data_IF_978907947356
#
_entry.id   IF_978907947356
#
_cell.length_a   1.000
_cell.length_b   1.000
_cell.length_c   1.000
_cell.angle_alpha   90.00
_cell.angle_beta   90.00
_cell.angle_gamma   90.00
#
_symmetry.space_group_name_H-M   'P 1'
#
loop_
_entity.id
_entity.type
_entity.pdbx_description
1 polymer ?
#
# COMPACT_ATOMS: atom_id res chain seq x y z
N UNK A 1 -3.68 14.34 4.66
CA UNK A 1 -3.13 14.13 3.60
C UNK A 1 -3.60 15.26 2.73
N UNK A 2 -2.65 15.79 1.85
CA UNK A 2 -2.63 16.58 1.15
C UNK A 2 -3.15 15.39 -0.77
N UNK A 3 -3.88 15.42 -1.02
CA UNK A 3 -4.02 15.25 -2.34
C UNK A 3 -5.22 14.12 -2.64
N UNK A 4 -6.28 13.74 -1.74
CA UNK A 4 -7.76 13.65 -1.65
C UNK A 4 -8.60 14.68 -2.77
N UNK A 5 -8.57 14.10 -3.77
CA UNK A 5 -9.52 15.24 -4.34
C UNK A 5 -11.16 14.73 -3.96
N UNK A 6 -11.91 15.48 -3.97
CA UNK A 6 -13.06 15.66 -3.59
C UNK A 6 -13.72 15.01 -4.52
N UNK A 7 -14.59 14.19 -3.89
CA UNK A 7 -15.10 12.64 -4.41
C UNK A 7 -14.35 12.01 -4.59
N UNK A 8 -12.95 11.57 -4.64
CA UNK A 8 -12.51 10.37 -4.71
C UNK A 8 -12.15 9.28 -3.87
N UNK A 9 -12.13 8.09 -3.87
CA UNK A 9 -12.17 7.36 -2.87
C UNK A 9 -10.13 6.29 -3.20
N UNK A 10 -9.53 6.34 -2.08
CA UNK A 10 -8.32 4.97 -1.94
C UNK A 10 -9.05 3.95 -1.92
N UNK A 11 -9.17 2.91 -2.93
CA UNK A 11 -9.00 1.83 -2.83
C UNK A 11 -8.12 0.60 -2.51
N UNK A 12 -8.42 -0.12 -1.22
CA UNK A 12 -7.22 -1.46 -0.86
C UNK A 12 -8.75 -2.81 -1.07
N UNK A 13 -7.56 -3.33 -1.53
CA UNK A 13 -8.20 -4.70 -2.29
C UNK A 13 -7.23 -5.69 -1.56
N UNK A 14 -7.66 -7.24 -1.46
CA UNK A 14 -6.96 -8.28 -0.62
C UNK A 14 -6.85 -8.93 -2.26
N UNK A 15 -5.72 -10.29 -2.54
CA UNK A 15 -5.39 -10.54 -3.75
C UNK A 15 -5.25 -11.92 -3.31
N UNK A 16 -5.03 -13.18 -3.76
CA UNK A 16 -4.29 -14.61 -3.75
C UNK A 16 -3.35 -13.74 -4.42
N UNK A 17 -2.25 -14.60 -3.96
CA UNK A 17 -0.73 -14.16 -4.00
C UNK A 17 -0.48 -14.56 -5.93
N UNK A 18 -0.77 -15.43 -6.49
CA UNK A 18 -0.54 -15.40 -7.86
C UNK A 18 -1.03 -13.91 -8.00
N UNK A 19 -2.77 -13.69 -8.07
CA UNK A 19 -3.10 -12.43 -8.73
C UNK A 19 -2.36 -11.12 -8.07
N UNK A 20 -1.78 -11.23 -7.01
CA UNK A 20 -1.30 -10.00 -6.59
C UNK A 20 -0.22 -9.50 -7.43
N UNK A 21 0.70 -10.85 -7.93
CA UNK A 21 1.88 -11.33 -8.40
C UNK A 21 1.54 -10.05 -10.05
N UNK A 22 0.89 -10.97 -10.43
CA UNK A 22 0.46 -10.32 -11.69
C UNK A 22 -0.44 -9.11 -12.32
N UNK A 23 -0.83 -8.48 -10.77
CA UNK A 23 -1.17 -7.05 -10.76
C UNK A 23 -0.26 -5.86 -10.33
N UNK A 24 0.90 -6.34 -10.11
CA UNK A 24 1.84 -5.57 -9.84
C UNK A 24 2.59 -5.88 -10.76
N UNK A 25 3.06 -6.97 -11.93
CA UNK A 25 3.21 -6.53 -13.41
C UNK A 25 2.27 -5.72 -13.99
N UNK A 26 1.25 -5.67 -13.86
CA UNK A 26 -0.01 -4.76 -14.94
C UNK A 26 0.06 -3.33 -14.46
N UNK A 27 0.59 -3.16 -13.38
CA UNK A 27 0.80 -1.22 -12.87
C UNK A 27 -0.73 -0.78 -12.94
N UNK A 28 -1.07 -1.53 -13.90
CA UNK A 28 -2.98 -0.16 -13.98
C UNK A 28 -4.18 -1.75 -14.08
N UNK A 29 -5.08 -0.86 -13.74
CA UNK A 29 -6.63 -2.13 -13.99
C UNK A 29 -7.49 -1.08 -14.46
N UNK A 30 -7.94 -1.23 -15.82
CA UNK A 30 -9.06 -0.78 -16.19
C UNK A 30 -10.51 -1.12 -15.67
N UNK A 31 -11.16 0.33 -14.70
CA UNK A 31 -12.31 -0.01 -14.18
C UNK A 31 -12.70 0.70 -14.80
N UNK A 32 -14.23 0.32 -15.31
CA UNK A 32 -15.26 1.18 -16.51
C UNK A 32 -14.41 1.32 -17.60
N UNK A 33 -14.28 2.98 -17.89
CA UNK A 33 -13.61 3.27 -18.98
C UNK A 33 -11.93 4.22 -18.46
N UNK A 34 -11.90 4.13 -17.27
CA UNK A 34 -10.52 4.68 -16.90
C UNK A 34 -9.73 3.71 -16.31
N UNK A 35 -8.24 4.15 -16.41
CA UNK A 35 -7.05 3.38 -15.93
C UNK A 35 -6.94 4.20 -14.74
N UNK A 36 -6.54 2.78 -13.80
CA UNK A 36 -6.66 3.27 -12.34
C UNK A 36 -5.29 2.70 -11.95
N UNK A 37 -3.88 3.28 -11.22
CA UNK A 37 -3.00 3.17 -10.73
C UNK A 37 -2.71 2.18 -9.63
N UNK A 38 -2.47 1.10 -9.66
CA UNK A 38 -2.13 0.21 -8.68
C UNK A 38 -0.97 -0.23 -8.32
N UNK A 39 -0.26 0.10 -6.65
CA UNK A 39 0.55 -0.49 -6.18
C UNK A 39 0.75 -1.43 -4.61
N UNK A 40 1.25 -1.43 -4.82
CA UNK A 40 1.79 -2.07 -3.47
C UNK A 40 1.07 -1.75 -2.44
N UNK A 41 0.56 -2.08 -1.76
CA UNK A 41 0.15 -1.43 -0.16
C UNK A 41 0.79 -1.68 0.40
N UNK A 42 1.62 -1.08 1.90
CA UNK A 42 2.46 -1.29 2.69
C UNK A 42 1.83 -0.68 4.04
N UNK A 43 1.57 -1.49 5.50
CA UNK A 43 0.71 -1.06 6.20
C UNK A 43 1.62 0.00 7.01
N UNK A 44 2.48 0.71 6.42
CA UNK A 44 4.02 1.78 7.81
C UNK A 44 3.28 2.81 8.05
N UNK A 45 2.90 2.95 8.88
CA UNK A 45 2.80 3.89 9.68
C UNK A 45 3.23 5.29 10.01
N UNK A 46 3.40 6.50 10.01
CA UNK A 46 4.01 7.58 9.82
C UNK A 46 3.07 9.02 10.29
N UNK A 47 4.06 9.12 11.59
CA UNK A 47 3.49 10.24 12.38
C UNK A 47 3.64 11.82 11.43
N UNK A 48 2.81 12.79 11.38
CA UNK A 48 3.03 13.69 10.46
C UNK A 48 3.34 14.72 11.36
N UNK A 49 3.29 14.88 12.78
CA UNK A 49 3.66 15.29 13.76
C UNK A 49 5.10 15.53 14.12
N UNK A 50 5.55 13.80 14.33
CA UNK A 50 6.75 13.78 14.36
C UNK A 50 7.67 13.36 13.28
N UNK A 51 7.14 13.36 12.18
CA UNK A 51 7.53 12.57 10.95
C UNK A 51 8.64 11.06 11.02
N UNK A 52 8.51 10.68 11.99
CA UNK A 52 8.91 9.50 12.30
C UNK A 52 8.06 8.30 11.85
N UNK A 53 7.98 7.18 11.66
CA UNK A 53 7.48 5.68 11.85
C UNK A 53 7.28 5.30 12.85
N UNK A 54 6.30 4.18 12.41
CA UNK A 54 5.42 3.04 13.82
C UNK A 54 4.53 4.09 14.85
N UNK A 55 4.01 5.11 14.12
CA UNK A 55 2.65 5.37 15.16
C UNK A 55 1.90 6.37 14.23
N UNK A 56 0.72 6.90 14.78
CA UNK A 56 0.14 8.37 13.48
C UNK A 56 0.37 9.31 14.54
N UNK A 57 -0.16 10.21 13.76
CA UNK A 57 -0.55 11.41 14.68
C UNK A 57 -1.77 11.94 15.76
N UNK A 58 -1.88 10.62 16.18
CA UNK A 58 -3.22 10.53 17.35
C UNK A 58 -2.14 11.34 18.51
N UNK A 59 -3.03 12.48 19.27
CA UNK A 59 -2.89 12.86 20.36
C UNK A 59 -2.40 11.65 21.44
N UNK A 60 -3.08 10.37 21.89
CA UNK A 60 -2.81 9.39 22.50
C UNK A 60 -1.74 8.34 22.22
N UNK A 61 -1.21 8.40 20.91
CA UNK A 61 0.25 8.25 20.60
C UNK A 61 1.58 8.68 20.19
N UNK A 62 1.13 9.87 19.98
CA UNK A 62 2.32 11.15 20.07
C UNK A 62 2.48 12.25 21.07
N UNK A 63 3.68 11.78 21.60
CA UNK A 63 4.28 12.59 22.58
C UNK A 63 4.33 14.18 22.32
N UNK A 64 4.22 14.50 20.83
CA UNK A 64 4.64 16.24 20.46
C UNK A 64 3.65 16.64 20.32
N UNK A 65 3.18 17.68 20.80
CA UNK A 65 2.16 18.24 20.39
C UNK A 65 2.26 19.70 19.47
N UNK A 66 3.80 19.96 18.92
CA UNK A 66 4.19 20.93 18.15
C UNK A 66 4.96 20.45 17.13
N UNK A 67 4.28 20.39 15.54
CA UNK A 67 5.05 19.30 15.08
C UNK A 67 6.34 19.99 14.47
N UNK A 68 7.35 18.71 14.22
CA UNK A 68 8.94 18.95 13.11
C UNK A 68 7.88 19.14 11.83
N UNK A 69 8.62 20.18 11.04
CA UNK A 69 8.44 20.20 9.16
C UNK A 69 9.01 19.37 8.79
N UNK A 70 7.91 18.27 8.21
CA UNK A 70 9.08 17.39 7.25
C UNK A 70 9.86 17.81 6.27
N UNK A 71 9.84 18.68 5.82
CA UNK A 71 10.84 19.95 5.02
C UNK A 71 11.96 20.28 5.53
N UNK A 72 11.96 20.89 6.56
CA UNK A 72 13.32 21.76 7.07
C UNK A 72 13.49 20.95 7.96
N UNK A 73 12.65 20.06 9.11
CA UNK A 73 13.27 19.69 10.51
C UNK A 73 12.79 20.71 11.98
N UNK A 74 12.72 21.93 11.30
CA UNK A 74 11.94 22.50 12.39
C UNK A 74 10.96 22.57 12.98
N UNK A 75 10.58 23.30 13.88
CA UNK A 75 9.19 22.86 15.19
C UNK A 75 8.11 24.44 14.23
N UNK A 76 7.70 23.44 13.51
CA UNK A 76 6.56 24.82 12.98
C UNK A 76 5.46 22.90 12.06
N UNK A 77 4.38 23.55 11.48
CA UNK A 77 4.08 23.06 10.53
C UNK A 77 4.11 22.95 8.87
N UNK A 78 4.39 22.08 8.47
CA UNK A 78 4.82 21.66 7.48
C UNK A 78 4.56 22.28 6.03
N UNK A 79 3.36 22.85 5.97
CA UNK A 79 2.57 24.00 5.10
C UNK A 79 2.38 25.09 5.36
N UNK A 80 3.07 25.43 6.43
CA UNK A 80 4.17 26.90 6.66
C UNK A 80 5.71 26.84 6.14
N UNK A 81 6.25 25.70 5.77
CA UNK A 81 7.34 26.38 5.66
C UNK A 81 7.77 27.43 4.63
N UNK A 82 9.20 28.19 4.98
CA UNK A 82 9.56 29.01 3.93
C UNK A 82 10.98 29.02 3.53
N UNK A 83 11.74 28.03 4.32
CA UNK A 83 12.79 27.34 4.43
C UNK A 83 13.23 26.42 3.08
N UNK A 84 14.18 27.07 1.99
CA UNK A 84 14.45 26.29 0.99
C UNK A 84 15.45 25.33 0.93
N UNK A 85 15.83 25.24 2.15
CA UNK A 85 17.06 23.79 2.37
C UNK A 85 16.17 22.57 3.01
N UNK A 86 16.47 21.89 2.53
CA UNK A 86 15.80 20.43 2.85
C UNK A 86 16.34 19.87 3.67
N UNK A 87 15.57 19.39 4.41
CA UNK A 87 16.26 18.78 5.88
C UNK A 87 15.68 17.92 6.51
N UNK A 88 15.93 16.24 6.46
CA UNK A 88 15.20 15.11 6.95
C UNK A 88 15.91 15.23 8.47
N UNK A 89 15.21 15.36 9.42
CA UNK A 89 15.09 15.62 11.20
C UNK A 89 15.05 13.44 10.81
N UNK A 90 14.36 13.16 10.40
CA UNK A 90 14.68 10.86 10.86
C UNK A 90 15.99 10.60 10.53
N UNK A 91 16.59 11.05 9.37
CA UNK A 91 17.89 10.91 9.24
C UNK A 91 18.88 11.47 9.84
N UNK A 92 18.58 12.70 10.54
CA UNK A 92 19.88 13.85 11.16
C UNK A 92 19.89 13.06 12.75
N UNK A 93 18.57 12.48 13.41
CA UNK A 93 18.66 11.62 14.19
C UNK A 93 19.00 9.93 14.17
N UNK A 94 18.64 9.36 12.79
CA UNK A 94 19.37 8.31 12.79
C UNK A 94 20.95 8.12 12.31
N UNK A 95 21.67 9.17 11.81
CA UNK A 95 23.23 9.17 11.67
C UNK A 95 23.39 9.51 13.12
N UNK A 96 22.86 10.52 13.90
CA UNK A 96 23.47 10.59 15.35
C UNK A 96 23.47 9.77 16.06
N UNK A 97 22.15 8.49 16.09
CA UNK A 97 22.10 7.43 17.30
C UNK A 97 22.69 6.17 16.29
N UNK A 98 22.42 6.27 14.95
CA UNK A 98 23.37 4.94 14.46
C UNK A 98 25.15 5.00 14.33
N UNK A 99 25.50 6.07 14.16
CA UNK A 99 26.84 6.62 13.14
C UNK A 99 27.02 6.43 11.95
N UNK A 100 25.84 6.59 10.72
CA UNK A 100 25.84 6.25 9.86
C UNK A 100 25.65 7.84 8.81
N UNK A 101 26.09 8.18 8.06
CA UNK A 101 26.66 9.19 7.43
C UNK A 101 25.72 9.82 5.79
N UNK A 102 24.19 9.24 5.84
CA UNK A 102 23.17 9.20 4.98
C UNK A 102 22.64 10.87 4.57
N UNK A 103 22.64 11.17 3.33
CA UNK A 103 22.58 12.41 2.62
C UNK A 103 21.08 12.41 3.31
N UNK A 104 20.96 13.93 4.01
CA UNK A 104 19.72 14.67 4.72
C UNK A 104 19.29 15.83 4.24
N UNK A 105 19.27 16.33 3.17
CA UNK A 105 19.25 17.42 2.25
C UNK A 105 17.97 16.65 0.93
N UNK A 106 16.82 16.30 2.00
CA UNK A 106 15.74 15.93 1.22
C UNK A 106 14.62 16.10 1.67
N UNK A 107 13.02 15.58 1.44
CA UNK A 107 12.11 15.89 2.46
C UNK A 107 12.22 14.45 3.42
N UNK A 108 11.38 14.23 4.30
CA UNK A 108 10.99 13.02 5.12
C UNK A 108 9.79 12.12 4.30
N UNK A 109 9.16 12.43 3.54
CA UNK A 109 8.18 12.01 2.90
C UNK A 109 9.02 11.46 1.57
N UNK A 110 9.93 11.63 0.78
CA UNK A 110 10.59 11.12 -0.58
C UNK A 110 10.87 9.69 0.09
N UNK A 111 10.44 8.89 -0.95
CA UNK A 111 10.39 7.63 -1.78
C UNK A 111 11.94 6.64 -1.22
N UNK A 112 12.73 7.91 -1.91
CA UNK A 112 14.56 6.92 -2.21
C UNK A 112 14.99 7.32 -0.38
N UNK A 113 14.19 7.73 1.08
CA UNK A 113 14.23 7.73 2.30
C UNK A 113 15.05 6.07 2.70
N UNK A 114 16.13 5.82 2.52
CA UNK A 114 16.74 4.85 3.28
C UNK A 114 15.77 4.44 5.17
N UNK A 115 15.52 5.59 5.76
CA UNK A 115 14.45 5.10 6.64
C UNK A 115 13.31 4.63 6.45
N UNK A 116 12.50 5.15 5.46
CA UNK A 116 11.13 4.90 4.52
C UNK A 116 11.80 3.47 4.02
N UNK A 117 12.97 3.21 3.05
CA UNK A 117 13.59 2.09 3.01
C UNK A 117 13.15 0.51 4.09
N UNK A 118 14.16 1.30 5.49
CA UNK A 118 14.41 0.37 6.24
C UNK A 118 13.01 -0.43 7.08
N UNK A 119 12.24 0.77 7.11
CA UNK A 119 10.47 0.02 7.55
C UNK A 119 10.38 -0.90 6.76
N UNK A 120 9.95 -0.22 5.11
CA UNK A 120 9.51 -1.30 4.16
C UNK A 120 10.14 -2.10 4.12
N UNK A 121 11.68 -2.64 4.52
CA UNK A 121 12.18 -4.23 4.80
C UNK A 121 11.81 -4.99 5.92
N UNK A 122 11.89 -4.34 7.48
CA UNK A 122 11.23 -4.70 8.09
C UNK A 122 9.67 -5.17 8.14
N UNK A 123 8.81 -4.46 7.61
CA UNK A 123 7.68 -4.64 7.03
C UNK A 123 7.21 -6.03 6.54
N UNK A 124 8.16 -6.18 4.79
CA UNK A 124 8.37 -7.06 4.73
C UNK A 124 8.90 -8.32 5.10
N UNK A 125 9.65 -8.12 5.99
CA UNK A 125 9.87 -9.35 6.78
C UNK A 125 9.42 -9.94 7.44
N UNK A 126 8.23 -9.13 8.39
CA UNK A 126 7.07 -9.54 8.95
C UNK A 126 5.76 -10.13 8.53
N UNK A 127 5.94 -10.01 6.80
CA UNK A 127 4.93 -10.76 5.85
C UNK A 127 4.87 -11.64 5.57
N UNK A 128 6.47 -12.08 5.68
CA UNK A 128 7.09 -13.50 5.20
C UNK A 128 6.64 -14.95 6.05
N UNK A 129 6.03 -14.53 6.85
CA UNK A 129 5.72 -15.69 8.28
C UNK A 129 4.89 -16.53 7.34
N UNK A 130 4.21 -16.56 6.36
CA UNK A 130 3.74 -17.86 5.38
C UNK A 130 4.84 -18.03 4.35
N UNK A 131 6.20 -18.36 4.33
CA UNK A 131 6.94 -19.26 3.56
C UNK A 131 7.12 -19.95 3.81
N UNK A 132 6.30 -21.26 3.44
CA UNK A 132 6.52 -22.87 3.16
C UNK A 132 8.36 -22.65 2.93
N UNK A 133 8.88 -24.29 3.53
CA UNK A 133 10.10 -23.90 3.51
C UNK A 133 11.13 -23.15 2.96
N UNK A 134 12.07 -22.54 3.34
CA UNK A 134 13.42 -21.75 2.75
C UNK A 134 14.63 -22.94 2.72
N UNK A 135 14.77 -23.56 1.78
CA UNK A 135 16.22 -24.45 1.51
C UNK A 135 16.95 -23.74 -0.17
N UNK A 136 16.15 -22.97 -0.76
CA UNK A 136 16.59 -22.12 -1.94
C UNK A 136 17.41 -20.90 -1.86
N UNK A 137 16.74 -20.38 -1.17
CA UNK A 137 17.38 -18.69 -1.53
C UNK A 137 18.39 -17.85 -0.50
N UNK A 138 19.46 -18.94 -0.60
CA UNK A 138 21.16 -17.87 -0.22
C UNK A 138 21.54 -17.80 -1.34
N UNK A 139 22.26 -16.13 -1.63
CA UNK A 139 23.04 -16.42 -2.46
C UNK A 139 22.61 -16.21 -4.13
N UNK A 140 21.90 -15.14 -4.74
CA UNK A 140 22.44 -14.51 -5.60
C UNK A 140 22.23 -13.19 -5.93
N UNK A 141 22.64 -11.97 -5.85
CA UNK A 141 22.68 -10.80 -7.05
C UNK A 141 21.82 -11.25 -8.35
N UNK A 142 21.10 -10.25 -8.22
CA UNK A 142 19.64 -10.46 -9.31
C UNK A 142 20.19 -9.41 -10.13
N UNK A 143 21.06 -10.21 -11.46
CA UNK A 143 20.57 -9.45 -13.28
C UNK A 143 19.63 -9.67 -13.44
N UNK A 144 19.42 -8.92 -14.66
CA UNK A 144 17.89 -9.27 -15.40
C UNK A 144 17.62 -10.66 -15.85
N UNK A 145 16.22 -10.61 -15.90
CA UNK A 145 15.25 -11.79 -16.18
C UNK A 145 15.59 -13.17 -15.63
N UNK A 146 14.21 -13.14 -15.50
CA UNK A 146 13.58 -14.54 -14.77
C UNK A 146 12.22 -13.98 -15.87
N UNK A 147 12.00 -14.89 -16.84
CA UNK A 147 10.67 -14.84 -17.39
C UNK A 147 10.29 -16.36 -16.49
N UNK A 148 9.67 -16.04 -15.46
CA UNK A 148 8.59 -17.01 -15.38
C UNK A 148 7.84 -17.11 -16.14
N UNK A 149 7.52 -18.47 -16.61
CA UNK A 149 6.59 -19.16 -17.70
C UNK A 149 5.32 -18.17 -17.03
N UNK A 150 4.82 -17.06 -17.36
CA UNK A 150 3.96 -16.49 -17.62
C UNK A 150 2.68 -17.44 -18.05
N UNK A 151 1.84 -18.43 -17.10
CA UNK A 151 0.58 -18.91 -17.71
C UNK A 151 0.12 -17.86 -18.76
N UNK A 152 0.30 -18.32 -20.06
CA UNK A 152 -0.31 -17.15 -20.77
C UNK A 152 -1.87 -17.06 -20.95
N UNK A 153 -2.69 -17.05 -19.48
CA UNK A 153 -3.50 -17.19 -19.63
C UNK A 153 -4.27 -15.91 -19.03
N UNK A 154 -5.06 -15.08 -20.07
CA UNK A 154 -5.30 -13.33 -19.63
C UNK A 154 -5.66 -13.19 -18.02
N UNK A 155 -5.80 -12.18 -17.75
CA UNK A 155 -6.50 -12.55 -16.09
C UNK A 155 -7.76 -11.93 -16.41
N UNK A 156 -8.34 -13.12 -15.60
CA UNK A 156 -9.82 -12.94 -16.04
C UNK A 156 -10.87 -11.98 -14.85
N UNK A 157 -10.94 -10.67 -14.78
CA UNK A 157 -11.84 -10.11 -14.33
C UNK A 157 -12.99 -9.87 -14.54
N UNK A 158 -13.51 -9.79 -13.28
CA UNK A 158 -15.29 -9.95 -13.67
C UNK A 158 -15.87 -8.93 -12.52
N UNK A 159 -16.07 -7.70 -13.32
CA UNK A 159 -16.81 -6.50 -12.73
C UNK A 159 -18.34 -6.49 -12.61
N UNK A 160 -18.72 -6.12 -11.66
CA UNK A 160 -20.54 -5.81 -11.29
C UNK A 160 -20.86 -4.92 -10.63
N UNK A 161 -21.70 -4.15 -11.09
CA UNK A 161 -22.50 -3.26 -9.99
C UNK A 161 -23.71 -3.33 -9.75
N UNK A 162 -23.42 -3.76 -8.36
CA UNK A 162 -25.10 -4.60 -7.85
C UNK A 162 -26.61 -3.80 -7.29
N UNK A 163 -26.26 -2.26 -7.82
CA UNK A 163 -26.83 -1.46 -7.12
C UNK A 163 -27.95 -1.61 -5.45
N UNK A 164 -26.99 -2.11 -4.65
CA UNK A 164 -27.27 -2.54 -3.52
C UNK A 164 -28.87 -3.39 -3.28
N UNK A 165 -28.94 -4.33 -4.74
CA UNK A 165 -29.83 -5.51 -4.87
C UNK A 165 -29.40 -6.36 -4.89
N UNK A 166 -30.36 -6.88 -3.23
CA UNK A 166 -30.30 -8.08 -3.10
C UNK A 166 -30.58 -9.49 -3.92
N UNK A 167 -31.40 -9.44 -4.87
CA UNK A 167 -31.52 -10.32 -5.70
C UNK A 167 -29.95 -10.65 -6.98
N UNK A 168 -29.79 -9.55 -7.11
CA UNK A 168 -28.05 -9.34 -7.59
C UNK A 168 -27.05 -9.97 -6.97
N UNK A 169 -27.06 -9.84 -5.25
CA UNK A 169 -25.99 -10.46 -4.72
C UNK A 169 -26.29 -11.64 -4.43
N UNK A 170 -27.24 -12.30 -4.28
CA UNK A 170 -27.74 -13.86 -4.35
C UNK A 170 -27.31 -15.00 -5.60
N UNK A 171 -27.26 -14.02 -6.67
CA UNK A 171 -26.55 -14.99 -7.91
C UNK A 171 -25.39 -14.52 -8.12
N UNK A 172 -24.77 -13.72 -7.77
CA UNK A 172 -23.32 -13.37 -7.54
C UNK A 172 -22.11 -14.79 -7.41
N UNK A 173 -22.90 -15.60 -6.45
CA UNK A 173 -21.84 -16.91 -6.34
C UNK A 173 -21.72 -17.93 -7.79
N UNK A 174 -22.83 -18.02 -8.06
CA UNK A 174 -23.72 -18.57 -8.96
C UNK A 174 -22.56 -18.49 -10.32
N UNK A 175 -22.74 -16.99 -10.60
CA UNK A 175 -22.26 -16.53 -11.55
C UNK A 175 -20.72 -16.80 -11.72
N UNK A 176 -20.06 -16.41 -10.36
CA UNK A 176 -18.74 -16.23 -10.13
C UNK A 176 -18.05 -17.77 -10.63
N UNK A 177 -18.89 -18.72 -9.50
CA UNK A 177 -18.43 -20.26 -9.94
C UNK A 177 -18.56 -20.44 -11.79
N UNK A 178 -19.88 -20.11 -12.16
CA UNK A 178 -19.47 -20.14 -13.72
C UNK A 178 -18.76 -19.62 -14.60
N UNK A 179 -18.08 -18.18 -14.05
CA UNK A 179 -17.10 -17.75 -15.16
C UNK A 179 -15.88 -18.01 -14.33
N UNK A 180 -15.62 -18.37 -13.21
CA UNK A 180 -14.41 -18.63 -12.63
C UNK A 180 -13.69 -17.51 -12.25
N UNK A 181 -13.88 -16.29 -12.56
CA UNK A 181 -13.06 -15.41 -12.69
C UNK A 181 -11.68 -15.33 -11.40
N UNK A 182 -10.76 -14.70 -12.36
CA UNK A 182 -9.05 -14.57 -11.12
C UNK A 182 -9.58 -13.74 -9.74
N UNK A 183 -10.58 -13.05 -10.27
CA UNK A 183 -10.88 -11.34 -9.37
C UNK A 183 -12.10 -10.64 -9.91
N UNK A 184 -12.83 -10.56 -9.04
CA UNK A 184 -14.11 -10.02 -8.53
C UNK A 184 -14.14 -8.35 -8.21
N UNK A 185 -14.64 -7.70 -9.06
CA UNK A 185 -14.70 -6.04 -8.44
C UNK A 185 -16.03 -5.75 -8.44
N UNK A 186 -16.79 -5.79 -6.97
CA UNK A 186 -18.28 -5.39 -6.72
C UNK A 186 -18.41 -4.17 -6.31
N UNK A 187 -19.35 -3.39 -6.68
CA UNK A 187 -19.83 -2.15 -6.67
C UNK A 187 -21.01 -1.84 -6.24
N UNK A 188 -21.43 -1.08 -4.74
CA UNK A 188 -22.82 -1.14 -3.92
C UNK A 188 -23.47 -2.19 -3.89
N UNK A 189 -22.41 -3.00 -3.28
CA UNK A 189 -23.11 -4.54 -2.77
C UNK A 189 -23.93 -4.36 -1.82
N UNK A 190 -25.28 -5.23 -1.43
CA UNK A 190 -26.60 -4.84 -0.66
C UNK A 190 -25.32 -5.48 0.69
N UNK A 191 -25.32 -4.80 1.98
CA UNK A 191 -24.83 -5.13 3.09
C UNK A 191 -25.90 -5.51 4.18
N UNK A 192 -25.31 -6.59 5.13
CA UNK A 192 -26.70 -6.81 5.95
C UNK A 192 -26.13 -7.49 7.12
N UNK A 193 -26.22 -6.98 8.37
CA UNK A 193 -25.92 -7.15 9.62
C UNK A 193 -23.64 -6.91 9.55
N UNK A 194 -23.47 -5.95 8.88
CA UNK A 194 -21.94 -5.96 8.15
C UNK A 194 -21.41 -6.66 7.94
N UNK A 195 -22.49 -7.63 7.26
CA UNK A 195 -21.94 -9.01 6.23
C UNK A 195 -21.90 -8.79 5.03
N UNK A 196 -21.44 -9.17 3.91
CA UNK A 196 -22.00 -9.48 2.30
C UNK A 196 -22.30 -10.82 1.98
N UNK A 197 -22.95 -11.14 2.49
CA UNK A 197 -23.97 -12.36 1.99
C UNK A 197 -23.57 -12.95 0.56
N UNK A 198 -22.78 -14.37 0.22
CA UNK A 198 -23.25 -14.92 -1.03
C UNK A 198 -21.11 -14.08 -1.83
N UNK A 199 -20.95 -13.58 -1.30
CA UNK A 199 -18.96 -14.03 -1.54
C UNK A 199 -18.51 -15.51 -1.30
N UNK A 200 -17.77 -16.17 -2.31
CA UNK A 200 -17.27 -16.89 -1.32
C UNK A 200 -16.09 -16.96 -0.76
N UNK A 201 -16.49 -17.41 0.69
CA UNK A 201 -15.42 -17.65 1.87
C UNK A 201 -14.05 -18.49 1.10
N UNK A 202 -12.79 -18.44 1.24
CA UNK A 202 -11.92 -19.33 1.06
C UNK A 202 -11.58 -20.35 1.98
#
# INVERSE_FOLDING_TARGET
MRGRIEGTSHWVLEAPCEAFFNFRRLRKIPIKWAMYQMKEFLHIKRCSTYQAYGHTANPKECKFTTPFCGCCGLRHNTRNCRNDELYCINYAESNRNRGTNYKIRHRTIDSHCPCYNNEVTAYKKQGTIFSMDNSIFENTQFPYNIATESSNEPLKIFQIYLARAKAAINQLQETASTIKPDVILVQEQYINNNVIPGIPQT
#
